data_IF_011615600225
#
_entry.id   IF_011615600225
#
_cell.length_a   1.000
_cell.length_b   1.000
_cell.length_c   1.000
_cell.angle_alpha   90.00
_cell.angle_beta   90.00
_cell.angle_gamma   90.00
#
_symmetry.space_group_name_H-M   'P 1'
#
loop_
_entity.id
_entity.type
_entity.pdbx_description
1 polymer ?
#
# COMPACT_ATOMS: atom_id res chain seq x y z
N UNK A 1 -36.35 18.17 -23.78
CA UNK A 1 -35.79 18.27 -22.94
C UNK A 1 -34.56 18.41 -23.17
N UNK A 2 -34.07 20.07 -22.73
CA UNK A 2 -32.77 20.78 -23.10
C UNK A 2 -31.57 20.81 -22.13
N UNK A 3 -30.76 20.75 -22.88
CA UNK A 3 -29.36 20.47 -22.19
C UNK A 3 -28.71 22.05 -21.48
N UNK A 4 -28.33 22.04 -20.41
CA UNK A 4 -27.49 23.33 -20.01
C UNK A 4 -26.61 23.51 -20.69
N UNK A 5 -25.90 24.57 -21.30
CA UNK A 5 -24.90 24.74 -21.82
C UNK A 5 -23.68 25.29 -20.49
N UNK A 6 -22.18 24.92 -20.32
CA UNK A 6 -21.66 25.80 -19.32
C UNK A 6 -20.69 26.46 -20.11
N UNK A 7 -21.18 27.71 -19.56
CA UNK A 7 -20.35 28.88 -19.94
C UNK A 7 -18.45 28.56 -19.29
N UNK A 8 -16.90 28.93 -20.72
CA UNK A 8 -16.19 29.20 -20.33
C UNK A 8 -15.74 30.26 -19.30
N UNK A 9 -14.51 29.79 -18.43
CA UNK A 9 -14.44 31.44 -17.74
C UNK A 9 -12.84 31.23 -17.87
N UNK A 10 -12.23 32.45 -18.55
CA UNK A 10 -10.94 32.30 -18.99
C UNK A 10 -10.34 33.56 -17.68
N UNK A 11 -8.88 33.05 -17.44
CA UNK A 11 -8.25 33.47 -16.40
C UNK A 11 -6.88 34.04 -16.65
N UNK A 12 -6.70 35.60 -16.62
CA UNK A 12 -5.80 36.53 -17.33
C UNK A 12 -4.93 36.72 -15.74
N UNK A 13 -3.65 36.32 -16.17
CA UNK A 13 -2.51 36.35 -15.09
C UNK A 13 -2.49 38.24 -14.94
N UNK A 14 -2.37 38.69 -13.63
CA UNK A 14 -2.17 40.08 -13.15
C UNK A 14 -0.21 39.91 -12.63
N UNK A 15 0.25 40.64 -13.04
CA UNK A 15 1.79 40.73 -12.12
C UNK A 15 2.18 42.35 -11.00
N UNK A 16 2.82 41.70 -10.24
CA UNK A 16 3.93 42.27 -9.76
C UNK A 16 3.04 43.08 -8.46
N UNK A 17 3.65 43.53 -7.41
CA UNK A 17 5.13 44.06 -7.02
C UNK A 17 5.91 43.76 -5.87
N UNK A 18 6.84 43.76 -5.43
CA UNK A 18 7.25 44.54 -4.20
C UNK A 18 8.07 43.69 -3.16
N UNK A 19 9.59 43.99 -3.43
CA UNK A 19 10.33 43.68 -2.38
C UNK A 19 10.26 44.55 -0.72
N UNK A 20 10.24 43.67 0.50
CA UNK A 20 10.90 44.76 1.70
C UNK A 20 11.97 44.15 2.29
N UNK A 21 13.03 44.57 2.51
CA UNK A 21 14.06 44.09 3.64
C UNK A 21 13.48 44.27 5.09
N UNK A 22 14.24 43.54 5.71
CA UNK A 22 14.24 43.32 6.95
C UNK A 22 15.25 42.44 7.66
N UNK A 23 16.30 43.03 8.03
CA UNK A 23 17.31 43.28 8.68
C UNK A 23 17.60 42.44 9.59
N UNK A 24 18.88 41.83 9.63
CA UNK A 24 19.71 40.77 10.88
C UNK A 24 18.97 41.31 11.93
N UNK A 25 18.83 40.73 12.83
CA UNK A 25 18.67 40.52 14.75
C UNK A 25 19.24 39.49 14.78
N UNK A 26 20.75 39.38 15.64
CA UNK A 26 21.14 38.44 16.20
C UNK A 26 20.57 37.94 17.78
N UNK A 27 19.78 37.27 18.06
CA UNK A 27 19.42 36.54 19.45
C UNK A 27 20.42 35.17 19.52
N UNK A 28 21.73 35.55 20.41
CA UNK A 28 21.81 34.22 21.03
C UNK A 28 21.14 33.25 22.04
N UNK A 29 20.66 32.15 21.56
CA UNK A 29 19.86 31.17 22.29
C UNK A 29 20.83 30.37 22.61
N UNK A 30 21.24 30.07 23.83
CA UNK A 30 21.95 29.05 24.20
C UNK A 30 21.01 27.82 24.13
N UNK A 31 21.92 26.62 23.23
CA UNK A 31 21.28 25.53 22.92
C UNK A 31 21.74 24.60 24.07
N UNK A 32 20.81 24.36 25.15
CA UNK A 32 21.03 22.94 25.73
C UNK A 32 21.15 21.80 25.33
N UNK A 33 21.99 21.31 25.27
CA UNK A 33 21.80 19.82 24.31
C UNK A 33 20.74 18.67 25.32
N UNK A 34 20.07 18.97 25.45
CA UNK A 34 18.97 17.75 25.89
C UNK A 34 19.06 16.77 25.28
N UNK A 35 19.76 15.52 26.09
CA UNK A 35 19.93 14.26 26.21
C UNK A 35 18.58 13.65 25.69
N UNK A 36 18.25 13.53 24.58
CA UNK A 36 16.98 12.65 23.98
C UNK A 36 17.99 10.99 24.39
N UNK A 37 16.93 11.13 25.60
CA UNK A 37 17.29 9.68 26.10
C UNK A 37 16.19 8.87 25.20
N UNK A 38 16.89 8.01 23.83
CA UNK A 38 15.79 6.77 23.14
C UNK A 38 15.71 6.05 24.04
N UNK A 39 14.46 6.37 24.68
CA UNK A 39 13.91 4.78 25.71
C UNK A 39 13.93 3.16 24.65
N UNK A 40 14.66 2.94 25.56
CA UNK A 40 14.58 1.28 24.25
C UNK A 40 13.52 1.05 24.17
N UNK A 41 13.07 0.11 22.84
CA UNK A 41 12.02 -0.15 22.76
C UNK A 41 11.31 -1.28 23.70
N UNK A 42 10.12 -0.73 24.45
CA UNK A 42 8.94 -2.16 25.66
C UNK A 42 9.01 -3.09 24.38
N UNK A 43 9.40 -4.54 24.28
CA UNK A 43 8.66 -5.91 24.05
C UNK A 43 7.17 -6.10 24.03
N UNK A 44 7.00 -6.56 23.10
CA UNK A 44 5.08 -7.07 22.91
C UNK A 44 5.14 -7.95 24.43
N UNK A 45 3.87 -7.41 25.24
CA UNK A 45 3.46 -8.72 25.85
C UNK A 45 2.97 -9.42 25.54
N UNK A 46 2.89 -10.75 26.34
CA UNK A 46 1.82 -11.95 26.09
C UNK A 46 0.71 -11.30 25.49
N UNK A 47 -0.02 -10.53 26.11
CA UNK A 47 -1.57 -9.93 25.63
C UNK A 47 -1.27 -9.54 24.13
N UNK A 48 -0.61 -8.86 24.38
CA UNK A 48 -0.45 -8.16 22.18
C UNK A 48 0.21 -9.18 21.39
N UNK A 49 0.96 -9.98 22.02
CA UNK A 49 1.34 -10.79 20.75
C UNK A 49 0.13 -11.99 20.76
N UNK A 50 -0.88 -12.62 21.33
CA UNK A 50 -1.82 -13.12 21.74
C UNK A 50 -2.98 -12.82 20.31
N UNK A 51 -3.21 -11.09 20.95
CA UNK A 51 -3.94 -10.13 19.96
C UNK A 51 -3.61 -10.13 18.70
N UNK A 52 -2.38 -9.82 18.14
CA UNK A 52 -2.08 -9.80 16.76
C UNK A 52 -2.39 -11.42 16.09
N UNK A 53 -1.63 -12.33 16.97
CA UNK A 53 -1.93 -13.58 16.35
C UNK A 53 -3.65 -14.07 15.71
N UNK A 54 -4.83 -13.47 16.91
CA UNK A 54 -5.71 -13.40 16.65
C UNK A 54 -6.18 -12.79 15.60
N UNK A 55 -5.81 -11.44 15.06
CA UNK A 55 -6.02 -10.47 14.11
C UNK A 55 -5.34 -11.07 13.30
N UNK A 56 -4.59 -11.85 12.85
CA UNK A 56 -3.88 -12.35 11.39
C UNK A 56 -4.77 -13.74 11.09
N UNK A 57 -5.32 -14.83 11.86
CA UNK A 57 -6.04 -15.42 12.48
C UNK A 57 -7.23 -15.40 11.23
N UNK A 58 -8.03 -14.15 12.08
CA UNK A 58 -9.04 -14.06 11.72
C UNK A 58 -9.58 -12.63 10.84
N UNK A 59 -8.02 -12.64 9.58
CA UNK A 59 -8.26 -11.51 8.46
C UNK A 59 -9.38 -12.83 7.62
N UNK A 60 -10.36 -12.04 7.42
CA UNK A 60 -11.15 -12.35 6.60
C UNK A 60 -11.96 -11.92 5.41
N UNK A 61 -10.49 -11.40 4.46
CA UNK A 61 -11.04 -10.52 3.50
C UNK A 61 -11.49 -11.44 2.44
N UNK A 62 -12.39 -11.42 1.54
CA UNK A 62 -12.77 -12.07 1.03
C UNK A 62 -12.25 -13.30 -0.40
N UNK A 63 -12.44 -14.30 0.10
CA UNK A 63 -11.36 -15.44 -1.16
C UNK A 63 -12.16 -15.42 -2.75
N UNK A 64 -12.05 -14.57 -3.19
CA UNK A 64 -13.15 -14.56 -4.76
C UNK A 64 -12.02 -13.99 -5.39
N UNK A 65 -11.73 -14.03 -7.32
CA UNK A 65 -11.10 -13.68 -8.09
C UNK A 65 -12.45 -13.70 -9.59
N UNK A 66 -12.09 -13.01 -10.51
CA UNK A 66 -12.82 -13.00 -11.40
C UNK A 66 -11.85 -13.96 -12.44
N UNK A 67 -12.85 -14.86 -12.98
CA UNK A 67 -12.24 -15.43 -14.27
C UNK A 67 -12.73 -14.59 -15.58
N UNK A 68 -12.04 -13.70 -16.01
CA UNK A 68 -12.26 -13.25 -17.40
C UNK A 68 -12.55 -13.69 -18.26
N UNK A 69 -11.78 -15.24 -18.91
CA UNK A 69 -12.89 -16.25 -19.93
C UNK A 69 -13.88 -16.35 -19.64
N UNK A 70 -14.61 -16.70 -18.75
CA UNK A 70 -16.15 -16.97 -18.60
C UNK A 70 -16.76 -16.18 -18.20
N UNK A 71 -16.37 -15.10 -17.83
CA UNK A 71 -16.76 -13.82 -17.35
C UNK A 71 -17.46 -14.14 -16.00
N UNK A 72 -17.11 -14.42 -15.07
CA UNK A 72 -17.80 -15.02 -13.85
C UNK A 72 -16.53 -14.74 -12.47
N UNK A 73 -17.47 -14.19 -11.71
CA UNK A 73 -16.57 -14.54 -10.22
C UNK A 73 -16.46 -15.97 -9.29
N UNK A 74 -15.36 -16.16 -8.86
CA UNK A 74 -14.99 -17.48 -8.55
C UNK A 74 -15.08 -17.43 -7.12
N UNK A 75 -15.13 -17.94 -6.13
CA UNK A 75 -14.93 -18.18 -4.69
C UNK A 75 -14.00 -19.62 -5.07
N UNK A 76 -12.63 -19.10 -4.29
CA UNK A 76 -11.72 -19.93 -3.83
C UNK A 76 -12.02 -20.48 -2.87
N UNK A 77 -11.60 -21.69 -2.36
CA UNK A 77 -11.55 -22.13 -1.32
C UNK A 77 -10.63 -21.85 0.10
N UNK A 78 -9.64 -20.97 -0.25
CA UNK A 78 -9.30 -19.52 0.76
C UNK A 78 -8.36 -18.50 -0.29
N UNK A 79 -8.11 -18.03 0.79
CA UNK A 79 -6.97 -16.73 0.32
C UNK A 79 -5.92 -17.19 -0.40
N UNK A 80 -4.92 -18.09 0.02
CA UNK A 80 -3.66 -18.77 -0.07
C UNK A 80 -3.79 -19.46 -2.27
N UNK A 81 -5.39 -19.47 -2.34
CA UNK A 81 -5.94 -20.21 -3.72
C UNK A 81 -5.57 -19.08 -4.54
N UNK A 82 -6.38 -17.14 -3.77
CA UNK A 82 -6.54 -16.68 -4.50
C UNK A 82 -5.00 -15.95 -4.43
N UNK A 83 -4.43 -16.12 -3.79
CA UNK A 83 -2.86 -15.62 -4.32
C UNK A 83 -2.39 -16.22 -5.27
N UNK A 84 -2.25 -17.76 -5.32
CA UNK A 84 -1.65 -18.46 -6.47
C UNK A 84 -2.47 -18.12 -7.64
N UNK A 85 -3.50 -17.95 -7.76
CA UNK A 85 -3.92 -18.08 -9.30
C UNK A 85 -3.73 -16.83 -9.24
N UNK A 86 -3.76 -15.56 -8.66
CA UNK A 86 -3.53 -14.23 -9.24
C UNK A 86 -1.77 -14.20 -9.72
N UNK A 87 -1.11 -15.00 -8.69
CA UNK A 87 0.60 -14.78 -8.89
C UNK A 87 0.48 -15.48 -10.63
N UNK A 88 0.03 -16.55 -10.62
CA UNK A 88 -0.08 -17.39 -11.82
C UNK A 88 -0.10 -16.67 -13.07
N UNK A 89 -1.06 -15.42 -13.00
CA UNK A 89 -1.45 -14.58 -13.75
C UNK A 89 -0.60 -13.29 -14.42
N UNK A 90 0.07 -12.90 -13.17
CA UNK A 90 1.05 -12.11 -13.05
C UNK A 90 2.09 -12.26 -13.76
N UNK A 91 2.84 -13.51 -13.44
CA UNK A 91 3.67 -14.10 -13.77
C UNK A 91 3.95 -14.75 -15.71
N UNK A 92 2.42 -14.61 -15.67
CA UNK A 92 1.92 -15.66 -17.44
C UNK A 92 3.64 -14.88 -18.49
N UNK A 93 3.62 -15.85 -19.07
CA UNK A 93 4.09 -15.54 -20.54
C UNK A 93 3.61 -14.62 -21.35
N UNK A 94 2.00 -15.49 -21.60
CA UNK A 94 1.06 -14.71 -21.98
C UNK A 94 0.67 -13.03 -21.29
N UNK A 95 0.54 -12.13 -22.22
CA UNK A 95 0.25 -10.68 -22.17
C UNK A 95 -1.01 -10.35 -21.39
N UNK A 96 -2.68 -11.24 -22.06
CA UNK A 96 -3.43 -11.24 -21.63
C UNK A 96 -4.03 -11.85 -20.26
N UNK A 97 -3.46 -12.96 -20.05
CA UNK A 97 -3.17 -12.88 -18.77
C UNK A 97 -2.67 -12.18 -17.47
N UNK A 98 -1.50 -11.83 -18.19
CA UNK A 98 -0.65 -10.77 -17.59
C UNK A 98 -1.50 -9.30 -16.99
N UNK A 99 -2.77 -9.01 -17.83
CA UNK A 99 -3.63 -8.10 -17.80
C UNK A 99 -4.78 -8.86 -16.82
N UNK A 100 -5.03 -9.91 -17.20
CA UNK A 100 -6.31 -10.57 -16.06
C UNK A 100 -5.75 -10.26 -14.65
N UNK A 101 -4.35 -10.92 -14.89
CA UNK A 101 -3.62 -10.79 -13.48
C UNK A 101 -4.01 -9.41 -12.55
N UNK A 102 -3.13 -8.32 -13.18
CA UNK A 102 -3.51 -6.67 -12.86
C UNK A 102 -4.66 -6.59 -12.42
N UNK A 103 -6.10 -6.89 -13.50
CA UNK A 103 -7.09 -6.51 -12.99
C UNK A 103 -7.97 -7.67 -12.02
N UNK A 104 -7.34 -8.50 -11.60
CA UNK A 104 -7.61 -9.42 -10.58
C UNK A 104 -7.23 -8.86 -9.32
N UNK A 105 -6.15 -8.16 -9.32
CA UNK A 105 -5.55 -7.41 -8.19
C UNK A 105 -6.39 -6.34 -7.94
N UNK A 106 -7.07 -5.51 -9.09
CA UNK A 106 -8.34 -4.54 -8.38
C UNK A 106 -9.35 -5.29 -8.55
N UNK A 107 -9.95 -6.01 -8.35
CA UNK A 107 -10.98 -6.87 -8.68
C UNK A 107 -10.72 -7.02 -6.85
N UNK A 108 -9.88 -7.76 -6.21
CA UNK A 108 -9.97 -8.33 -4.86
C UNK A 108 -9.58 -7.15 -4.43
N UNK A 109 -8.70 -6.21 -4.62
CA UNK A 109 -8.71 -4.74 -3.90
C UNK A 109 -10.23 -4.01 -3.34
N UNK A 110 -11.20 -4.49 -4.24
CA UNK A 110 -12.36 -3.98 -4.27
C UNK A 110 -13.90 -4.98 -3.82
N UNK A 111 -13.43 -6.15 -3.42
CA UNK A 111 -14.29 -7.30 -3.26
C UNK A 111 -15.40 -6.86 -2.14
N UNK A 112 -15.45 -5.55 -1.21
CA UNK A 112 -16.11 -5.43 -0.43
C UNK A 112 -16.82 -3.88 -0.45
N UNK A 113 -16.67 -3.31 -2.04
CA UNK A 113 -17.03 -1.87 -2.56
C UNK A 113 -17.52 -2.33 -3.73
N UNK A 114 -18.68 -1.49 -3.35
CA UNK A 114 -19.74 -1.11 -5.05
C UNK A 114 -19.06 -0.73 -6.33
N UNK A 115 -17.84 -0.23 -6.04
CA UNK A 115 -17.78 0.23 -7.74
C UNK A 115 -16.52 -0.75 -8.33
N UNK A 116 -16.27 -2.05 -7.94
CA UNK A 116 -15.37 -2.88 -8.18
C UNK A 116 -15.27 -2.85 -9.83
N UNK A 117 -16.22 -3.07 -10.55
CA UNK A 117 -16.62 -3.37 -12.05
C UNK A 117 -16.05 -2.26 -12.49
N UNK A 118 -17.03 -0.97 -11.98
CA UNK A 118 -16.37 0.28 -12.74
C UNK A 118 -14.29 0.41 -13.35
N UNK A 119 -14.11 0.08 -11.93
CA UNK A 119 -12.55 0.23 -11.79
C UNK A 119 -12.07 -0.91 -12.67
N UNK A 120 -12.18 -1.86 -12.39
CA UNK A 120 -11.77 -3.47 -13.58
C UNK A 120 -12.10 -3.00 -15.17
N UNK A 121 -13.18 -2.59 -15.10
CA UNK A 121 -13.33 -2.16 -16.77
C UNK A 121 -12.88 -1.01 -17.19
N UNK A 122 -12.75 -0.61 -16.37
CA UNK A 122 -11.87 1.32 -16.89
C UNK A 122 -10.17 0.89 -17.15
N UNK A 123 -9.71 0.03 -16.06
CA UNK A 123 -8.74 -0.67 -16.38
C UNK A 123 -8.67 -1.26 -17.36
N UNK A 124 -9.07 -2.58 -17.88
CA UNK A 124 -9.24 -2.89 -18.91
C UNK A 124 -9.35 -2.06 -20.40
N UNK A 125 -10.18 -0.92 -20.52
CA UNK A 125 -10.27 -0.77 -21.36
C UNK A 125 -8.73 0.47 -22.30
N UNK A 126 -8.25 0.86 -20.69
CA UNK A 126 -6.80 1.38 -20.94
C UNK A 126 -5.79 0.63 -20.78
N UNK A 127 -5.59 -0.35 -20.64
CA UNK A 127 -4.56 -1.44 -20.27
C UNK A 127 -4.35 -1.95 -21.71
N UNK A 128 -2.89 -2.50 -22.15
CA UNK A 128 -2.93 -3.10 -23.76
C UNK A 128 -1.42 -3.93 -23.63
N UNK A 129 -1.80 -3.79 -24.64
CA UNK A 129 -0.41 -5.08 -24.56
C UNK A 129 0.91 -4.48 -24.36
N UNK A 130 1.23 -3.38 -24.48
CA UNK A 130 2.90 -2.22 -24.16
C UNK A 130 2.68 -2.19 -22.68
N UNK A 131 1.70 -2.26 -22.00
CA UNK A 131 1.81 -2.46 -20.65
C UNK A 131 1.75 -3.95 -19.72
N UNK A 132 1.45 -4.62 -20.53
CA UNK A 132 1.85 -6.02 -20.18
C UNK A 132 3.17 -6.12 -20.55
N UNK A 133 3.54 -5.98 -21.71
CA UNK A 133 5.17 -5.99 -22.00
C UNK A 133 6.17 -5.66 -21.05
N UNK A 134 5.61 -4.21 -20.74
CA UNK A 134 6.52 -3.32 -20.04
C UNK A 134 6.56 -4.32 -18.60
N UNK A 135 5.86 -4.70 -17.92
CA UNK A 135 5.44 -4.89 -16.61
C UNK A 135 5.97 -6.41 -16.76
N UNK A 136 6.11 -7.00 -17.31
CA UNK A 136 6.34 -8.43 -18.01
C UNK A 136 8.18 -8.24 -17.79
N UNK A 137 8.71 -7.27 -18.30
CA UNK A 137 10.24 -6.96 -18.72
C UNK A 137 10.85 -7.01 -16.97
N UNK A 138 9.27 -5.86 -16.22
CA UNK A 138 10.42 -5.56 -14.67
C UNK A 138 10.51 -6.92 -14.05
N UNK A 139 9.86 -8.32 -14.40
CA UNK A 139 9.86 -9.67 -13.67
C UNK A 139 11.14 -10.30 -14.48
N UNK A 140 11.99 -10.41 -15.11
CA UNK A 140 12.82 -11.20 -16.00
C UNK A 140 13.86 -10.73 -15.24
N UNK A 141 14.75 -12.37 -14.63
CA UNK A 141 15.84 -12.47 -13.70
C UNK A 141 14.66 -12.79 -12.30
N UNK A 142 13.45 -13.10 -12.69
CA UNK A 142 12.48 -13.57 -10.93
C UNK A 142 12.95 -12.17 -10.08
N UNK A 143 13.61 -10.93 -10.35
CA UNK A 143 13.60 -10.05 -9.32
C UNK A 143 12.38 -9.43 -8.99
N UNK A 144 11.91 -9.14 -8.02
CA UNK A 144 10.23 -8.25 -7.82
C UNK A 144 10.90 -7.07 -7.70
N UNK A 145 9.94 -6.35 -9.11
CA UNK A 145 10.11 -4.52 -9.01
C UNK A 145 10.13 -3.87 -7.86
N UNK A 146 10.28 -2.77 -7.51
CA UNK A 146 9.83 -1.45 -6.89
C UNK A 146 8.87 -1.20 -6.93
N UNK A 147 8.53 0.36 -6.45
CA UNK A 147 7.20 0.55 -6.58
C UNK A 147 7.10 1.50 -7.65
N UNK A 148 7.96 2.59 -7.52
CA UNK A 148 8.49 3.27 -8.61
C UNK A 148 8.71 2.52 -9.89
N UNK A 149 9.05 1.47 -9.90
CA UNK A 149 9.16 0.79 -11.10
C UNK A 149 8.00 0.92 -11.50
N UNK A 150 7.47 -0.08 -11.46
CA UNK A 150 5.87 -0.22 -11.39
C UNK A 150 4.76 1.00 -12.16
N UNK A 151 5.17 1.64 -11.18
CA UNK A 151 4.25 3.28 -11.19
C UNK A 151 4.69 3.99 -12.72
N UNK A 152 6.13 3.89 -13.35
CA UNK A 152 6.21 4.35 -14.44
C UNK A 152 6.13 3.47 -15.65
N UNK A 153 5.37 2.59 -15.47
CA UNK A 153 4.38 1.52 -16.41
C UNK A 153 3.53 2.81 -16.85
N UNK A 154 2.88 2.84 -16.07
CA UNK A 154 1.40 4.77 -16.37
C UNK A 154 0.24 3.80 -16.35
N UNK A 155 0.25 2.50 -15.81
CA UNK A 155 -0.88 1.29 -15.88
C UNK A 155 -2.27 2.40 -15.73
N UNK A 156 -3.06 2.39 -16.11
CA UNK A 156 -4.64 3.02 -15.56
C UNK A 156 -4.83 2.78 -14.19
N UNK A 157 -5.59 3.21 -13.21
CA UNK A 157 -6.03 2.70 -11.94
C UNK A 157 -4.99 1.94 -10.84
N UNK A 158 -3.39 2.50 -11.90
CA UNK A 158 -2.44 2.05 -10.87
C UNK A 158 -1.59 3.11 -10.69
N UNK A 159 -1.97 4.04 -9.43
CA UNK A 159 -1.38 5.59 -9.43
C UNK A 159 -0.86 5.56 -7.93
N UNK A 160 -1.62 5.05 -7.05
CA UNK A 160 -1.16 4.96 -5.25
C UNK A 160 -0.54 3.88 -5.18
N UNK A 161 0.31 3.68 -4.17
CA UNK A 161 1.31 2.55 -2.76
C UNK A 161 0.02 1.50 -2.51
N UNK A 162 -0.88 1.82 -2.48
CA UNK A 162 -2.13 0.85 -2.11
C UNK A 162 -2.41 -0.02 -3.16
N UNK A 163 -2.03 0.01 -4.64
CA UNK A 163 -2.84 -1.04 -5.50
C UNK A 163 -1.44 -1.37 -5.93
N UNK A 164 -0.30 -0.67 -5.86
CA UNK A 164 1.16 -1.09 -6.38
C UNK A 164 1.35 -2.44 -5.75
N UNK A 165 1.39 -2.01 -4.22
CA UNK A 165 1.90 -2.66 -3.27
C UNK A 165 1.52 -4.22 -2.81
N UNK A 166 0.20 -4.11 -3.33
CA UNK A 166 -0.69 -5.46 -3.55
C UNK A 166 -0.55 -6.39 -4.81
N UNK A 167 0.09 -5.64 -5.78
CA UNK A 167 0.73 -6.70 -6.97
C UNK A 167 2.24 -7.10 -6.27
N UNK A 168 2.69 -6.06 -5.48
CA UNK A 168 4.10 -6.99 -5.25
C UNK A 168 3.59 -7.96 -4.12
N UNK A 169 2.56 -7.98 -3.32
CA UNK A 169 2.06 -8.79 -2.48
C UNK A 169 1.89 -10.24 -3.13
N UNK A 170 0.85 -10.05 -4.07
CA UNK A 170 0.85 -11.52 -4.72
C UNK A 170 2.17 -12.04 -5.46
N UNK A 171 2.88 -10.95 -5.95
CA UNK A 171 3.97 -11.81 -6.76
C UNK A 171 4.66 -12.45 -5.39
N UNK A 172 5.15 -11.76 -4.59
CA UNK A 172 5.28 -12.20 -3.17
C UNK A 172 5.21 -12.49 -1.80
N UNK A 173 4.24 -12.47 -1.57
CA UNK A 173 3.66 -12.55 0.20
C UNK A 173 4.69 -12.80 1.03
N UNK A 174 5.60 -13.60 0.65
CA UNK A 174 6.55 -13.98 2.42
C UNK A 174 7.75 -12.77 2.36
N UNK A 175 7.85 -11.92 1.22
CA UNK A 175 8.71 -10.23 1.64
C UNK A 175 7.78 -8.72 0.87
N UNK A 176 6.82 -9.18 1.01
CA UNK A 176 5.98 -8.22 0.44
C UNK A 176 4.27 -8.23 1.13
N UNK A 177 4.14 -6.51 1.87
CA UNK A 177 2.82 -6.60 2.35
C UNK A 177 1.90 -5.40 1.24
N UNK A 178 0.93 -5.22 1.80
CA UNK A 178 0.03 -3.95 1.31
C UNK A 178 0.53 -2.83 2.24
N UNK A 179 0.54 -1.78 1.52
CA UNK A 179 0.18 -0.57 2.48
C UNK A 179 -0.58 0.53 1.84
N UNK A 180 -1.92 1.01 2.59
CA UNK A 180 -3.07 1.98 2.20
C UNK A 180 -2.92 2.82 3.21
N UNK A 181 -4.24 3.77 2.80
CA UNK A 181 -4.64 4.67 4.06
C UNK A 181 -4.90 4.18 5.70
N UNK A 182 -5.85 3.10 5.32
CA UNK A 182 -5.96 2.36 6.73
C UNK A 182 -4.90 2.54 7.52
N UNK A 183 -3.51 1.28 6.85
CA UNK A 183 -2.25 1.05 7.74
C UNK A 183 -1.84 2.40 8.01
N UNK A 184 -1.54 3.36 6.85
CA UNK A 184 -0.89 4.43 7.34
C UNK A 184 -1.92 5.33 9.02
N UNK A 185 -2.93 5.09 9.55
CA UNK A 185 -3.10 5.45 10.35
C UNK A 185 -2.93 5.49 11.71
N UNK A 186 -2.03 3.93 11.50
CA UNK A 186 -1.05 3.28 12.53
C UNK A 186 -0.25 4.21 12.88
N UNK A 187 0.46 5.23 11.91
CA UNK A 187 1.47 6.13 12.16
C UNK A 187 0.66 6.94 13.46
N UNK A 188 1.75 7.00 14.14
CA UNK A 188 1.13 7.93 15.94
C UNK A 188 1.93 9.18 15.87
N UNK A 189 2.78 9.75 14.83
CA UNK A 189 3.35 11.09 14.53
C UNK A 189 5.11 10.73 15.66
N UNK A 190 5.08 9.95 16.69
CA UNK A 190 6.43 9.80 17.25
C UNK A 190 7.22 8.73 16.21
N UNK A 191 8.87 9.45 16.47
CA UNK A 191 9.81 8.27 16.62
C UNK A 191 10.20 8.13 15.16
N UNK A 192 11.39 6.79 15.07
CA UNK A 192 11.63 6.47 13.38
C UNK A 192 11.34 5.50 12.93
N UNK A 193 9.59 4.90 12.94
CA UNK A 193 9.01 3.94 12.61
C UNK A 193 8.51 4.39 11.03
N UNK A 194 8.75 3.01 10.29
CA UNK A 194 8.72 3.48 8.68
C UNK A 194 7.02 4.09 8.44
N UNK A 195 5.95 3.99 9.14
CA UNK A 195 4.41 4.21 9.15
C UNK A 195 4.45 6.09 9.00
N UNK A 196 5.60 6.08 10.36
CA UNK A 196 5.62 7.42 10.64
C UNK A 196 6.46 8.51 9.64
N UNK A 197 7.27 7.88 8.83
CA UNK A 197 7.99 8.53 7.88
C UNK A 197 7.21 8.78 6.47
N UNK A 198 6.03 8.36 6.11
CA UNK A 198 5.06 8.18 5.35
C UNK A 198 4.94 9.72 4.91
N UNK A 199 5.22 10.55 3.77
CA UNK A 199 4.36 11.82 3.42
C UNK A 199 3.04 11.05 2.67
N UNK A 200 2.11 11.65 3.78
CA UNK A 200 0.49 11.42 3.40
C UNK A 200 -0.33 12.90 2.71
N UNK A 201 -1.45 12.00 2.05
CA UNK A 201 -2.15 13.60 1.68
C UNK A 201 -3.67 12.61 0.89
N UNK A 202 -4.33 13.19 0.17
CA UNK A 202 -5.31 12.39 -0.29
C UNK A 202 -5.39 10.95 -0.62
N UNK A 203 -4.16 9.95 -1.26
CA UNK A 203 -3.60 9.20 -1.47
C UNK A 203 -1.98 9.12 -1.03
N UNK A 204 -1.59 8.10 -0.68
CA UNK A 204 -0.36 7.69 -0.32
C UNK A 204 0.61 7.86 -2.05
N UNK A 205 0.84 8.66 -2.39
CA UNK A 205 1.60 8.59 -3.83
C UNK A 205 2.69 7.88 -3.64
N UNK A 206 3.18 7.11 -4.97
CA UNK A 206 4.41 6.69 -4.99
C UNK A 206 5.59 7.78 -5.22
N UNK A 207 6.38 7.67 -4.40
CA UNK A 207 7.54 8.81 -4.32
C UNK A 207 8.63 8.10 -3.86
N UNK A 208 10.00 8.37 -3.79
CA UNK A 208 11.55 7.68 -3.39
C UNK A 208 10.98 7.84 -1.81
N UNK A 209 10.52 8.81 -1.42
CA UNK A 209 10.62 8.78 0.28
C UNK A 209 9.74 7.88 0.44
N UNK A 210 8.28 7.40 -0.19
CA UNK A 210 7.18 6.40 0.75
C UNK A 210 7.69 5.62 0.07
N UNK A 211 8.36 5.27 -1.10
CA UNK A 211 9.16 3.89 -1.27
C UNK A 211 10.08 3.47 -0.13
N UNK A 212 10.76 4.19 0.30
CA UNK A 212 11.90 3.85 1.28
C UNK A 212 11.02 3.62 2.89
N UNK A 213 9.98 4.34 2.66
CA UNK A 213 8.83 3.80 3.94
C UNK A 213 8.11 2.37 4.25
N UNK A 214 7.97 2.52 2.73
CA UNK A 214 6.94 1.09 2.57
C UNK A 214 8.06 -0.05 2.90
N UNK A 215 9.81 0.06 2.09
CA UNK A 215 10.95 -0.70 2.17
C UNK A 215 10.55 -0.92 3.51
N UNK A 216 11.27 -0.09 4.38
CA UNK A 216 11.29 -0.06 5.97
C UNK A 216 9.84 -0.98 6.50
N UNK A 217 8.52 -0.54 6.30
CA UNK A 217 7.19 -1.08 7.01
C UNK A 217 7.71 -2.60 6.08
N UNK A 218 7.91 -3.39 5.06
CA UNK A 218 7.89 -4.59 4.94
C UNK A 218 8.66 -5.40 5.74
N UNK A 219 9.90 -4.55 6.01
CA UNK A 219 11.69 -5.34 7.05
C UNK A 219 10.74 -4.87 8.10
N UNK A 220 9.88 -4.16 8.90
CA UNK A 220 9.28 -4.07 10.26
C UNK A 220 8.29 -5.66 10.42
N UNK A 221 7.41 -5.63 9.47
CA UNK A 221 6.71 -6.89 9.02
C UNK A 221 7.24 -8.32 9.73
N UNK A 222 8.75 -8.15 8.82
CA UNK A 222 9.01 -9.26 8.92
C UNK A 222 10.33 -9.45 10.06
N UNK A 223 10.51 -8.31 10.80
CA UNK A 223 11.32 -8.21 12.23
C UNK A 223 10.01 -9.14 13.02
N UNK A 224 8.72 -8.07 13.43
CA UNK A 224 7.44 -8.70 13.72
C UNK A 224 7.22 -10.63 14.12
N UNK A 225 7.39 -10.81 12.73
CA UNK A 225 7.28 -12.45 12.66
C UNK A 225 8.58 -13.17 12.96
N UNK A 226 9.71 -12.74 12.69
CA UNK A 226 10.95 -13.66 13.45
C UNK A 226 11.01 -13.71 15.13
N UNK A 227 10.45 -12.34 15.75
CA UNK A 227 10.54 -12.18 17.01
C UNK A 227 9.89 -12.36 17.32
N UNK A 228 8.39 -12.74 17.54
CA UNK A 228 7.61 -12.97 18.13
C UNK A 228 6.35 -13.98 17.82
N UNK A 229 6.80 -14.68 16.89
CA UNK A 229 6.05 -16.26 16.03
C UNK A 229 7.30 -16.93 15.30
N UNK A 230 8.22 -16.86 15.49
CA UNK A 230 9.62 -17.97 15.10
C UNK A 230 9.63 -18.03 13.34
N UNK A 231 9.09 -16.59 12.56
CA UNK A 231 8.78 -17.01 11.43
C UNK A 231 8.06 -17.56 10.84
N UNK A 232 6.42 -17.77 11.67
CA UNK A 232 5.32 -19.14 11.26
C UNK A 232 4.44 -17.95 10.43
N UNK A 233 4.95 -16.54 10.09
CA UNK A 233 3.70 -16.03 9.72
C UNK A 233 4.68 -15.05 8.41
N UNK A 234 4.13 -15.14 7.08
CA UNK A 234 4.39 -14.40 6.02
C UNK A 234 4.90 -12.40 6.29
N UNK A 235 5.35 -11.87 5.45
CA UNK A 235 5.23 -10.26 5.71
C UNK A 235 3.97 -10.27 5.53
N UNK A 236 3.10 -10.89 4.62
CA UNK A 236 2.21 -10.17 4.12
C UNK A 236 0.76 -10.44 5.26
N UNK A 237 1.21 -11.72 5.94
CA UNK A 237 -0.09 -12.26 6.73
C UNK A 237 0.42 -10.95 7.80
N UNK A 238 1.39 -10.56 8.57
CA UNK A 238 1.63 -9.69 9.66
C UNK A 238 0.84 -8.44 9.07
N UNK A 239 1.24 -7.99 8.42
CA UNK A 239 0.44 -6.67 7.70
C UNK A 239 -1.51 -7.22 7.88
N UNK A 240 -1.94 -7.75 7.27
CA UNK A 240 -3.22 -8.45 7.47
C UNK A 240 -3.78 -8.27 8.81
N UNK A 241 -3.02 -8.45 9.93
CA UNK A 241 -3.08 -8.92 11.33
C UNK A 241 -3.11 -7.59 11.47
N UNK A 242 -2.49 -6.37 11.42
CA UNK A 242 -2.51 -4.90 11.54
C UNK A 242 -3.77 -4.56 10.64
N UNK A 243 -4.38 -4.77 9.84
CA UNK A 243 -5.02 -4.25 8.74
C UNK A 243 -6.72 -4.67 9.23
N UNK A 244 -6.55 -6.14 9.97
CA UNK A 244 -7.87 -6.63 11.05
C UNK A 244 -7.95 -5.72 12.03
N UNK A 245 -7.16 -5.52 12.75
CA UNK A 245 -7.20 -4.69 14.11
C UNK A 245 -8.21 -3.10 13.49
N UNK A 246 -7.46 -2.69 12.15
CA UNK A 246 -7.53 -1.07 12.11
C UNK A 246 -9.37 -1.08 11.59
N UNK A 247 -9.99 -2.24 10.92
CA UNK A 247 -10.77 -2.95 10.53
C UNK A 247 -11.95 -3.11 11.14
N UNK A 248 -11.59 -3.50 12.48
CA UNK A 248 -12.27 -3.72 13.44
C UNK A 248 -12.30 -2.93 14.79
N UNK A 249 -12.26 -1.52 14.63
CA UNK A 249 -12.27 -0.63 15.64
C UNK A 249 -10.98 -0.64 16.26
N UNK A 250 -10.15 -1.52 16.25
CA UNK A 250 -9.09 -1.69 17.32
C UNK A 250 -7.73 -0.54 17.10
N UNK A 251 -7.79 0.23 16.36
CA UNK A 251 -6.63 1.04 15.86
C UNK A 251 -5.34 1.33 16.66
N UNK A 252 -6.09 1.48 18.17
CA UNK A 252 -4.82 1.97 19.29
C UNK A 252 -4.20 0.93 20.10
N UNK A 253 -4.61 -0.58 19.48
CA UNK A 253 -4.10 -1.60 20.12
C UNK A 253 -3.11 -1.64 18.79
N UNK A 254 -3.70 -1.56 17.78
CA UNK A 254 -2.68 -1.59 16.25
C UNK A 254 -1.66 -0.62 16.56
N UNK A 255 -1.75 0.95 16.80
CA UNK A 255 -0.41 1.16 17.24
C UNK A 255 0.40 1.09 18.62
N UNK A 256 0.01 0.69 19.68
CA UNK A 256 0.59 0.09 20.72
C UNK A 256 1.47 -0.94 20.16
N UNK A 257 0.52 -2.03 19.76
CA UNK A 257 1.52 -3.34 19.09
C UNK A 257 2.63 -3.02 18.21
N UNK A 258 2.23 -2.15 17.23
CA UNK A 258 3.32 -1.38 16.54
C UNK A 258 4.89 -0.62 16.57
N UNK A 259 4.27 0.17 18.19
CA UNK A 259 5.08 0.95 18.46
C UNK A 259 6.49 0.47 19.30
N UNK A 260 5.75 -0.81 20.29
CA UNK A 260 6.20 -1.64 21.07
C UNK A 260 6.86 -2.54 20.18
N UNK A 261 6.78 -3.04 19.26
CA UNK A 261 7.34 -4.46 18.22
C UNK A 261 8.64 -4.19 17.52
#
# INVERSE_FOLDING_TARGET
MSIPQYRNLTFTPSKSVSACFFALLTTNASITAGVIHKEKPVPLSNTQVRSLNAAITNYGFPAVYFDFNQNAPVEAANIAAVEEHIRSQLKSENQQRVLHGLANVLYWGYAQIGYREVRVNNFLKGANTAHASAFKKLLVGGVIPSLCQIKDIHMPQFSGISFISKVLAFLDPDNYCVLDQQLARIANGGGNRALNQLVQGQQLRVTANNQAAYDVWRNECSAISDTYFQGAYRVVDIERGFFHLVQTDQLQLAQLIYTNA
#
